data_IF_674200297142
#
_entry.id   IF_674200297142
#
_cell.length_a   1.000
_cell.length_b   1.000
_cell.length_c   1.000
_cell.angle_alpha   90.00
_cell.angle_beta   90.00
_cell.angle_gamma   90.00
#
_symmetry.space_group_name_H-M   'P 1'
#
loop_
_entity.id
_entity.type
_entity.pdbx_description
1 polymer ?
#
# COMPACT_ATOMS: atom_id res chain seq x y z
N UNK A 1 1.59 -33.12 3.25
CA UNK A 1 2.10 -31.27 2.95
C UNK A 1 3.19 -30.94 3.63
N UNK A 2 4.03 -29.83 3.27
CA UNK A 2 5.11 -29.34 3.87
C UNK A 2 4.43 -28.91 4.98
N UNK A 3 4.54 -28.71 6.29
CA UNK A 3 4.32 -27.67 7.23
C UNK A 3 5.69 -26.58 7.40
N UNK A 4 4.98 -25.26 7.32
CA UNK A 4 6.36 -24.45 7.12
C UNK A 4 6.00 -23.73 8.00
N UNK A 5 7.07 -23.92 8.97
CA UNK A 5 6.97 -23.67 10.08
C UNK A 5 8.35 -22.45 10.24
N UNK A 6 8.61 -21.60 9.45
CA UNK A 6 9.46 -20.69 9.56
C UNK A 6 9.16 -19.19 8.87
N UNK A 7 8.97 -17.82 9.75
CA UNK A 7 8.95 -16.57 8.72
C UNK A 7 9.70 -16.18 7.59
N UNK A 8 10.82 -17.27 7.38
CA UNK A 8 11.90 -16.42 6.24
C UNK A 8 11.25 -18.02 5.27
N UNK A 9 10.94 -18.88 5.50
CA UNK A 9 10.33 -19.64 4.75
C UNK A 9 9.08 -19.21 3.68
N UNK A 10 8.15 -18.87 4.70
CA UNK A 10 7.02 -17.82 4.35
C UNK A 10 7.75 -16.59 3.14
N UNK A 11 8.81 -15.70 3.57
CA UNK A 11 8.83 -14.47 2.75
C UNK A 11 9.97 -15.36 1.14
N UNK A 12 10.65 -16.39 1.32
CA UNK A 12 11.09 -16.73 0.39
C UNK A 12 10.16 -17.88 -0.44
N UNK A 13 9.32 -18.26 -0.38
CA UNK A 13 8.16 -18.70 -1.24
C UNK A 13 7.86 -17.56 -1.71
N UNK A 14 7.48 -16.18 -1.72
CA UNK A 14 6.96 -14.87 -2.29
C UNK A 14 8.41 -14.77 -3.33
N UNK A 15 9.51 -15.34 -3.31
CA UNK A 15 10.69 -14.52 -3.94
C UNK A 15 10.66 -15.06 -5.76
N UNK A 16 9.48 -15.99 -5.89
CA UNK A 16 8.99 -16.37 -7.02
C UNK A 16 8.63 -15.54 -7.79
N UNK A 17 9.71 -14.82 -8.71
CA UNK A 17 9.15 -14.43 -10.37
C UNK A 17 8.65 -12.47 -10.12
N UNK A 18 9.75 -11.39 -9.56
CA UNK A 18 9.33 -10.55 -10.18
C UNK A 18 8.70 -9.31 -9.82
N UNK A 19 8.80 -9.37 -8.41
CA UNK A 19 8.04 -7.73 -8.19
C UNK A 19 8.86 -7.51 -6.63
N UNK A 20 9.70 -6.91 -6.54
CA UNK A 20 10.79 -6.20 -5.44
C UNK A 20 10.24 -4.82 -5.03
N UNK A 21 9.96 -4.89 -3.57
CA UNK A 21 9.61 -3.65 -3.56
C UNK A 21 10.12 -2.42 -3.87
N UNK A 22 9.76 -1.36 -4.06
CA UNK A 22 10.52 0.21 -5.01
C UNK A 22 10.20 1.04 -3.85
N UNK A 23 10.87 2.45 -4.16
CA UNK A 23 10.43 3.35 -3.30
C UNK A 23 9.99 4.48 -4.29
N UNK A 24 8.86 5.33 -3.95
CA UNK A 24 8.45 6.33 -4.75
C UNK A 24 8.37 7.67 -4.12
N UNK A 25 8.41 8.87 -4.68
CA UNK A 25 8.28 10.10 -3.65
C UNK A 25 7.27 10.27 -4.11
N UNK A 26 6.47 10.88 -2.89
CA UNK A 26 4.40 11.53 -3.01
C UNK A 26 4.78 13.08 -3.39
N UNK A 27 4.13 13.70 -4.38
CA UNK A 27 4.13 14.95 -5.45
C UNK A 27 3.13 15.46 -4.33
N UNK A 28 3.00 16.67 -4.65
CA UNK A 28 1.22 17.69 -4.02
C UNK A 28 1.25 16.80 -2.61
N UNK A 29 -0.16 17.34 -2.43
CA UNK A 29 -1.15 17.04 -1.09
C UNK A 29 -2.25 16.39 -1.39
N UNK A 30 -2.39 15.60 -2.38
CA UNK A 30 -3.86 14.57 -2.62
C UNK A 30 -3.24 13.94 -1.31
N UNK A 31 -2.88 13.28 -1.29
CA UNK A 31 -2.48 12.14 0.14
C UNK A 31 -2.61 13.13 1.93
N UNK A 32 -2.33 13.98 1.29
CA UNK A 32 -2.68 14.44 3.22
C UNK A 32 -3.89 14.24 3.90
N UNK A 33 -3.69 14.15 5.20
CA UNK A 33 -2.79 14.31 6.12
C UNK A 33 -2.15 12.94 6.43
N UNK A 34 -2.26 11.87 5.97
CA UNK A 34 -1.57 10.64 5.79
C UNK A 34 -0.13 10.60 5.63
N UNK A 35 -0.13 10.93 4.43
CA UNK A 35 1.08 11.09 3.59
C UNK A 35 1.42 12.55 3.40
N UNK A 36 2.47 13.42 3.56
CA UNK A 36 2.47 14.19 3.55
C UNK A 36 3.85 14.67 1.80
N UNK A 37 3.43 15.50 1.48
CA UNK A 37 4.10 16.21 0.01
C UNK A 37 5.58 15.71 0.15
N UNK A 38 6.90 14.90 -0.85
CA UNK A 38 8.00 14.81 -0.63
C UNK A 38 8.13 13.93 0.24
N UNK A 39 7.46 12.58 1.22
CA UNK A 39 7.04 11.48 1.54
C UNK A 39 8.01 9.94 0.39
N UNK A 40 8.64 9.43 1.17
CA UNK A 40 9.15 8.60 0.93
C UNK A 40 7.92 7.10 0.89
N UNK A 41 7.18 6.64 -0.08
CA UNK A 41 6.51 5.48 -0.23
C UNK A 41 7.23 4.30 -0.87
N UNK A 42 7.11 3.24 0.40
CA UNK A 42 7.44 1.89 -0.28
C UNK A 42 6.17 1.43 -0.57
N UNK A 43 6.56 0.83 -1.93
CA UNK A 43 5.52 0.27 -2.93
C UNK A 43 5.74 -1.25 -2.88
N UNK A 44 5.02 -1.94 -2.80
CA UNK A 44 5.18 -3.90 -3.08
C UNK A 44 4.24 -3.65 -4.30
N UNK A 45 4.59 -4.13 -5.13
CA UNK A 45 3.81 -5.08 -6.24
C UNK A 45 3.13 -6.22 -6.31
N UNK A 46 3.91 -6.96 -5.41
CA UNK A 46 2.98 -8.30 -4.92
C UNK A 46 2.07 -8.01 -4.23
N UNK A 47 2.00 -7.45 -3.64
CA UNK A 47 0.50 -7.35 -2.97
C UNK A 47 -0.55 -6.61 -3.68
N UNK A 48 -1.72 -7.92 -3.27
CA UNK A 48 -2.66 -7.74 -4.02
C UNK A 48 -3.85 -6.56 -3.41
N UNK A 49 -4.36 -5.19 -4.71
CA UNK A 49 -4.91 -4.26 -4.17
C UNK A 49 -6.28 -4.91 -3.49
N UNK A 50 -6.87 -4.32 -2.65
CA UNK A 50 -7.91 -4.33 -1.50
C UNK A 50 -8.68 -3.23 -0.85
N UNK A 51 -10.08 -3.57 -0.80
CA UNK A 51 -10.94 -2.52 0.17
C UNK A 51 -10.12 -1.23 0.56
N UNK A 52 -10.09 -0.07 0.74
CA UNK A 52 -9.24 0.78 1.66
C UNK A 52 -7.68 1.05 1.45
N UNK A 53 -7.13 0.43 0.87
CA UNK A 53 -5.56 -0.06 0.66
C UNK A 53 -4.90 1.19 -0.10
N UNK A 54 -3.92 1.64 0.35
CA UNK A 54 -3.36 2.81 -0.03
C UNK A 54 -2.48 2.10 -1.72
N UNK A 55 -2.76 2.77 -2.74
CA UNK A 55 -2.45 1.56 -3.67
C UNK A 55 -1.98 2.88 -5.31
N UNK A 56 -0.60 2.61 -5.66
CA UNK A 56 -0.04 3.24 -6.73
C UNK A 56 -1.17 2.47 -8.34
N UNK A 57 -1.97 2.97 -8.96
CA UNK A 57 -2.67 2.52 -10.04
C UNK A 57 -2.54 3.13 -10.97
N UNK A 58 -2.14 2.73 -12.87
CA UNK A 58 -2.29 3.14 -13.88
C UNK A 58 -3.79 2.98 -14.16
N UNK A 59 -4.14 4.33 -14.78
CA UNK A 59 -5.37 4.28 -15.52
C UNK A 59 -5.77 5.29 -16.60
N UNK A 60 -6.03 5.12 -17.44
CA UNK A 60 -6.08 6.29 -18.73
C UNK A 60 -4.72 6.78 -19.24
N UNK A 61 -4.07 5.75 -18.63
CA UNK A 61 -2.09 6.34 -19.50
C UNK A 61 -1.49 6.85 -17.86
N UNK A 62 -2.55 7.34 -17.01
CA UNK A 62 -1.91 8.12 -16.09
C UNK A 62 -1.76 7.33 -14.79
N UNK A 63 -0.70 7.77 -13.70
CA UNK A 63 -0.38 7.32 -12.61
C UNK A 63 -0.96 8.04 -11.63
N UNK A 64 -1.99 6.92 -10.46
CA UNK A 64 -2.09 7.69 -9.18
C UNK A 64 -1.65 7.04 -8.33
N UNK A 65 -1.72 7.94 -7.33
CA UNK A 65 -1.21 7.16 -5.63
C UNK A 65 -2.47 7.49 -5.25
N UNK A 66 -3.44 6.76 -4.78
CA UNK A 66 -4.93 7.15 -4.36
C UNK A 66 -5.36 6.18 -3.08
N UNK A 67 -5.88 5.94 -1.95
CA UNK A 67 -6.69 5.16 -1.55
C UNK A 67 -7.53 4.61 -2.39
N UNK A 68 -7.48 3.31 -2.63
CA UNK A 68 -8.84 2.34 -3.33
C UNK A 68 -9.54 1.89 -2.53
N UNK A 69 -11.17 2.45 -2.59
CA UNK A 69 -11.81 2.23 -2.35
C UNK A 69 -13.07 1.52 -3.25
N UNK A 70 -13.89 0.74 -3.05
CA UNK A 70 -14.94 -0.64 -3.35
C UNK A 70 -16.50 0.27 -2.91
N UNK A 71 -17.41 0.41 -3.29
CA UNK A 71 -18.55 1.01 -3.04
C UNK A 71 -19.78 0.26 -3.75
N UNK A 72 -19.94 -1.20 -3.46
CA UNK A 72 -20.90 -1.84 -4.06
C UNK A 72 -20.01 -2.64 -5.38
N UNK A 73 -20.40 -2.54 -6.59
CA UNK A 73 -19.73 -2.95 -7.62
C UNK A 73 -18.68 -1.73 -8.38
N UNK A 74 -18.87 -1.05 -7.72
CA UNK A 74 -18.09 0.30 -7.80
C UNK A 74 -16.89 0.68 -7.47
N UNK A 75 -15.59 1.01 -8.25
CA UNK A 75 -14.28 1.49 -7.93
C UNK A 75 -14.18 2.01 -7.65
N UNK A 76 -13.02 2.96 -6.87
CA UNK A 76 -12.71 4.43 -7.24
C UNK A 76 -11.29 4.38 -6.51
N UNK A 77 -10.36 5.67 -6.92
CA UNK A 77 -9.29 6.13 -6.10
C UNK A 77 -9.63 7.23 -6.12
N UNK A 78 -9.52 7.77 -4.68
CA UNK A 78 -10.16 8.54 -3.55
C UNK A 78 -8.87 9.25 -2.85
N UNK A 79 -8.40 10.36 -2.76
CA UNK A 79 -8.11 11.48 -2.14
C UNK A 79 -8.24 11.90 -0.65
N UNK A 80 -7.46 11.38 -0.11
CA UNK A 80 -7.45 11.83 1.84
C UNK A 80 -7.80 12.98 1.65
N UNK A 81 -7.35 13.99 0.68
CA UNK A 81 -7.24 15.60 1.12
C UNK A 81 -8.80 15.74 0.68
N UNK A 82 -9.73 16.39 1.29
CA UNK A 82 -10.74 17.08 1.31
C UNK A 82 -10.97 18.04 -0.12
N UNK A 83 -9.69 18.35 -0.36
CA UNK A 83 -9.33 19.74 -1.79
C UNK A 83 -9.47 19.25 -2.95
N UNK A 84 -9.86 17.48 -3.49
CA UNK A 84 -9.68 16.98 -4.44
C UNK A 84 -10.48 15.87 -4.77
N UNK A 85 -11.01 16.02 -5.70
CA UNK A 85 -12.34 14.63 -6.39
C UNK A 85 -11.97 13.08 -6.29
N UNK A 86 -12.57 12.56 -6.57
CA UNK A 86 -12.75 11.04 -6.29
C UNK A 86 -12.94 10.88 -7.40
N UNK A 87 -11.72 9.76 -8.60
CA UNK A 87 -12.33 9.20 -9.72
C UNK A 87 -12.55 7.51 -9.79
N UNK A 88 -13.54 7.93 -10.51
CA UNK A 88 -14.30 6.40 -10.57
C UNK A 88 -13.91 5.57 -11.69
N UNK A 89 -13.27 4.20 -11.32
CA UNK A 89 -12.62 3.29 -12.46
C UNK A 89 -13.73 2.79 -13.06
N UNK A 90 -13.52 3.78 -14.22
CA UNK A 90 -15.05 2.86 -14.86
C UNK A 90 -14.37 1.78 -16.39
N UNK A 91 -13.22 2.04 -16.74
CA UNK A 91 -12.46 1.06 -17.26
C UNK A 91 -11.51 0.00 -16.36
N UNK A 92 -11.09 -0.69 -17.42
CA UNK A 92 -9.66 -1.61 -17.00
C UNK A 92 -8.36 -0.81 -16.23
N UNK A 93 -8.21 -0.82 -15.22
CA UNK A 93 -7.26 -0.15 -14.60
C UNK A 93 -5.40 -1.39 -14.19
N UNK A 94 -4.29 -0.76 -14.30
CA UNK A 94 -3.40 -1.87 -13.47
C UNK A 94 -3.13 -1.43 -12.62
N UNK A 95 -2.85 -2.29 -11.60
CA UNK A 95 -2.30 -1.82 -10.08
C UNK A 95 -0.46 -2.11 -10.35
N UNK A 96 -0.01 -1.05 -10.10
CA UNK A 96 1.38 -1.06 -9.91
C UNK A 96 1.89 -1.51 -8.68
N UNK A 97 1.07 -1.86 -7.58
CA UNK A 97 1.31 -2.20 -6.13
C UNK A 97 0.60 -0.89 -5.03
N UNK A 98 0.63 -1.65 -3.99
CA UNK A 98 0.23 -1.42 -2.31
C UNK A 98 1.18 -0.59 -2.12
N UNK A 99 1.26 0.83 -1.11
CA UNK A 99 2.19 1.35 -0.38
C UNK A 99 1.98 0.61 1.11
N UNK A 100 3.22 0.17 1.45
CA UNK A 100 3.61 -1.36 2.63
C UNK A 100 4.02 0.08 3.70
N UNK A 101 4.55 0.94 3.09
CA UNK A 101 5.38 1.97 4.19
C UNK A 101 5.57 3.06 3.35
N UNK A 102 5.82 4.72 4.71
CA UNK A 102 5.85 5.37 4.25
C UNK A 102 7.26 6.15 5.18
N UNK A 103 7.87 6.99 4.86
CA UNK A 103 8.89 7.82 5.67
C UNK A 103 9.09 9.01 4.99
N UNK A 104 8.68 9.75 5.91
CA UNK A 104 9.10 11.92 6.07
C UNK A 104 10.51 11.65 6.66
N UNK A 105 11.35 12.85 6.19
CA UNK A 105 12.74 13.00 6.78
C UNK A 105 12.73 13.02 8.56
N UNK A 106 13.62 13.09 8.78
CA UNK A 106 14.07 13.03 10.39
C UNK A 106 12.62 12.26 10.96
N UNK A 107 11.61 11.35 10.68
CA UNK A 107 10.61 11.02 11.45
C UNK A 107 10.38 9.01 10.91
N UNK A 108 10.98 8.85 12.07
CA UNK A 108 10.00 7.33 11.92
C UNK A 108 9.23 6.27 10.60
N UNK A 109 9.83 5.36 9.85
CA UNK A 109 8.77 5.02 9.15
C UNK A 109 7.78 4.50 9.79
N UNK A 110 6.54 4.84 9.27
CA UNK A 110 5.17 4.18 9.49
C UNK A 110 4.99 3.02 8.43
N UNK A 111 4.19 1.98 8.81
CA UNK A 111 4.02 0.44 8.33
C UNK A 111 2.58 0.19 8.06
N UNK A 112 1.70 0.40 7.36
CA UNK A 112 0.54 0.22 7.13
C UNK A 112 0.24 -1.57 6.58
N UNK A 113 0.89 -2.37 6.95
CA UNK A 113 0.80 -4.09 7.07
C UNK A 113 0.92 -4.47 8.01
N UNK A 114 0.97 -5.69 8.75
CA UNK A 114 1.48 -6.18 9.53
C UNK A 114 0.89 -7.39 10.04
N UNK A 115 1.72 -8.10 10.14
CA UNK A 115 1.49 -9.89 10.54
C UNK A 115 1.17 -9.92 11.72
N UNK A 116 0.02 -10.63 11.38
CA UNK A 116 -0.93 -11.29 12.70
C UNK A 116 -0.37 -12.67 12.86
N UNK A 117 -0.17 -12.82 13.96
CA UNK A 117 0.84 -13.55 14.76
C UNK A 117 0.12 -15.10 15.13
N UNK A 118 -0.89 -14.72 14.88
CA UNK A 118 -2.32 -15.98 15.14
C UNK A 118 -2.93 -16.23 14.36
N UNK A 119 -3.43 -15.74 13.28
CA UNK A 119 -3.60 -15.83 11.60
C UNK A 119 -2.66 -16.05 10.41
N UNK A 120 -1.89 -15.71 10.74
CA UNK A 120 -0.64 -15.45 10.08
C UNK A 120 -0.79 -14.81 8.56
N UNK A 121 -1.64 -14.05 8.36
CA UNK A 121 -2.12 -13.03 7.64
C UNK A 121 -1.70 -11.75 7.81
N UNK A 122 -1.39 -10.90 6.84
CA UNK A 122 -0.93 -9.46 6.53
C UNK A 122 -2.36 -8.29 7.25
N UNK A 123 -2.84 -8.08 8.24
CA UNK A 123 -3.37 -7.03 8.55
C UNK A 123 -2.84 -5.76 8.33
N UNK A 124 -4.14 -4.64 7.68
CA UNK A 124 -3.84 -3.59 6.95
C UNK A 124 -4.84 -2.34 7.92
N UNK A 125 -3.68 -1.53 8.25
CA UNK A 125 -4.20 -0.31 9.01
C UNK A 125 -4.10 1.03 8.36
N UNK A 126 -5.17 1.21 8.58
CA UNK A 126 -5.61 2.93 7.78
C UNK A 126 -4.46 3.94 7.96
N UNK A 127 -4.72 4.15 9.35
CA UNK A 127 -3.19 4.63 9.90
C UNK A 127 -1.60 4.17 9.95
N UNK A 128 -1.03 4.35 9.55
CA UNK A 128 0.68 3.99 9.70
C UNK A 128 0.86 4.10 11.18
N UNK A 129 1.64 2.45 11.47
CA UNK A 129 1.81 2.07 12.98
C UNK A 129 3.68 2.38 12.72
N UNK A 130 4.34 2.97 13.67
CA UNK A 130 5.92 2.69 13.65
C UNK A 130 6.01 1.10 13.88
N UNK A 131 6.93 0.27 13.58
CA UNK A 131 7.48 -0.82 13.66
C UNK A 131 8.01 -0.92 15.19
N UNK A 132 6.78 -1.72 16.07
CA UNK A 132 7.31 -2.38 17.27
C UNK A 132 8.87 -2.74 17.37
N UNK A 133 9.88 -1.89 18.50
CA UNK A 133 11.02 -2.99 18.64
C UNK A 133 10.64 -4.13 19.18
N UNK A 134 11.18 -5.25 18.72
CA UNK A 134 10.87 -6.39 19.39
C UNK A 134 12.19 -6.78 20.31
N UNK A 135 11.80 -6.64 21.80
CA UNK A 135 11.76 -7.09 22.79
C UNK A 135 13.68 -8.06 22.11
#
# INVERSE_FOLDING_TARGET
MPDIDTPQEIFETNCGTNSEPFALQNLGNYMEPEFSENCILIIDPGMHIHHRAYAVVRYQGELYFRQYLERGSAKFLVPLSTQHDEIELKDDFETVGCVIQQKQRKQKPLHYYHLNTETKEMDFSISGKEKEKGE
#
